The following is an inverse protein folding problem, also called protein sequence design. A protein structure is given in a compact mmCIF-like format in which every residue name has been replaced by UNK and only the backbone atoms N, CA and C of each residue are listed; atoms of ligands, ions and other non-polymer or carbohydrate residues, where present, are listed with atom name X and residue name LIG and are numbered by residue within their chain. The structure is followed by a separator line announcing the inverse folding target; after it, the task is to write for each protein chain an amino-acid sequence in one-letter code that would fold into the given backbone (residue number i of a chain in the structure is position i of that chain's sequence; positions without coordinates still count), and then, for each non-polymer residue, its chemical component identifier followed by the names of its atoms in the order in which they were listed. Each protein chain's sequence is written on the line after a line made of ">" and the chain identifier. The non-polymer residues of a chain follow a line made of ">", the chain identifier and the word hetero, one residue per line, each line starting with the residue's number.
data_IF_524994414283
#
_entry.id   IF_524994414283
#
_cell.length_a   1.000
_cell.length_b   1.000
_cell.length_c   1.000
_cell.angle_alpha   90.00
_cell.angle_beta   90.00
_cell.angle_gamma   90.00
#
_symmetry.space_group_name_H-M   'P 1'
#
loop_
_entity.id
_entity.type
_entity.pdbx_description
1 polymer ?
#
# COMPACT_ATOMS: atom_id res chain seq x y z
N UNK A 1 -14.68 -13.23 -2.48
CA UNK A 1 -14.34 -13.09 -1.42
C UNK A 1 -15.81 -11.88 -1.18
N UNK A 2 -16.32 -11.29 -1.77
CA UNK A 2 -17.79 -10.28 -0.91
C UNK A 2 -19.08 -11.23 -1.14
N UNK A 3 -19.05 -12.10 -1.50
CA UNK A 3 -20.06 -13.30 -0.97
C UNK A 3 -20.46 -13.32 0.20
N UNK A 4 -19.27 -13.97 0.88
CA UNK A 4 -19.34 -13.84 2.99
C UNK A 4 -19.93 -12.91 3.19
N UNK A 5 -19.35 -11.46 3.06
CA UNK A 5 -19.40 -10.51 3.79
C UNK A 5 -21.08 -10.15 3.72
N UNK A 6 -21.18 -10.08 2.39
CA UNK A 6 -22.48 -10.46 1.92
C UNK A 6 -23.79 -11.32 2.38
N UNK A 7 -23.84 -12.02 2.68
CA UNK A 7 -24.29 -13.25 3.54
C UNK A 7 -24.44 -13.11 4.99
N UNK A 8 -23.06 -12.71 5.56
CA UNK A 8 -23.36 -12.48 7.09
C UNK A 8 -23.79 -11.36 7.24
N UNK A 9 -24.26 -10.79 6.43
CA UNK A 9 -24.80 -9.17 6.70
C UNK A 9 -26.45 -9.24 6.92
N UNK A 10 -26.81 -8.89 7.98
CA UNK A 10 -28.59 -8.47 8.46
C UNK A 10 -28.74 -6.75 7.61
N UNK A 11 -30.10 -7.02 7.23
CA UNK A 11 -30.84 -5.44 6.57
C UNK A 11 -30.36 -4.83 8.24
N UNK A 12 -30.07 -5.26 9.19
CA UNK A 12 -30.70 -4.71 10.78
C UNK A 12 -28.68 -3.88 11.14
N UNK A 13 -27.86 -4.78 10.33
CA UNK A 13 -26.59 -4.13 10.82
C UNK A 13 -26.58 -2.79 10.55
N UNK A 14 -25.95 -1.83 11.50
CA UNK A 14 -25.18 -0.83 10.89
C UNK A 14 -23.92 -0.23 10.36
N UNK A 15 -23.01 -1.61 10.17
CA UNK A 15 -21.78 -1.79 9.91
C UNK A 15 -21.19 -2.31 9.38
N UNK A 16 -20.40 -2.96 7.81
CA UNK A 16 -19.98 -3.84 7.08
C UNK A 16 -19.19 -4.73 7.84
N UNK A 17 -18.87 -4.55 9.29
CA UNK A 17 -17.48 -5.18 10.32
C UNK A 17 -18.14 -5.83 11.22
N UNK A 18 -19.67 -5.65 11.90
CA UNK A 18 -20.21 -6.46 12.97
C UNK A 18 -20.94 -6.75 12.42
N UNK A 19 -20.98 -8.28 12.99
CA UNK A 19 -22.09 -9.17 12.81
C UNK A 19 -22.20 -9.97 14.27
N UNK A 20 -23.96 -10.69 13.90
CA UNK A 20 -24.63 -11.09 15.29
C UNK A 20 -23.90 -12.57 15.44
N UNK A 21 -23.29 -13.15 16.73
CA UNK A 21 -22.97 -14.51 16.61
C UNK A 21 -24.40 -15.03 16.35
N UNK A 22 -24.23 -16.24 15.85
CA UNK A 22 -25.86 -17.09 15.58
C UNK A 22 -26.11 -17.42 16.81
N UNK A 23 -25.28 -17.91 18.23
CA UNK A 23 -25.87 -18.97 19.18
C UNK A 23 -26.34 -17.42 20.27
N UNK A 24 -26.34 -16.42 19.82
CA UNK A 24 -26.37 -15.40 21.24
C UNK A 24 -26.57 -14.14 20.69
N UNK A 25 -27.59 -14.36 19.75
CA UNK A 25 -27.98 -12.98 18.93
C UNK A 25 -28.33 -11.24 20.00
N UNK A 26 -28.78 -11.77 21.35
CA UNK A 26 -29.32 -11.10 22.05
C UNK A 26 -28.17 -10.19 22.74
N UNK A 27 -26.99 -11.10 22.98
CA UNK A 27 -26.11 -10.35 24.03
C UNK A 27 -25.10 -9.29 23.10
N UNK A 28 -24.95 -8.66 23.21
CA UNK A 28 -24.18 -6.90 23.14
C UNK A 28 -22.51 -7.42 22.95
N UNK A 29 -22.37 -8.07 23.64
CA UNK A 29 -20.74 -8.89 24.20
C UNK A 29 -20.64 -9.51 23.21
N UNK A 30 -21.62 -10.31 22.35
CA UNK A 30 -21.25 -11.75 21.66
C UNK A 30 -21.06 -11.14 20.05
N UNK A 31 -20.60 -9.79 20.23
CA UNK A 31 -20.64 -9.09 18.49
C UNK A 31 -19.40 -9.94 17.79
N UNK A 32 -19.56 -10.39 17.06
CA UNK A 32 -18.15 -10.78 15.49
C UNK A 32 -17.49 -9.51 15.22
N UNK A 33 -16.21 -9.35 14.93
CA UNK A 33 -15.69 -8.42 13.95
C UNK A 33 -15.04 -9.34 13.19
N UNK A 34 -15.27 -8.56 11.82
CA UNK A 34 -14.85 -9.45 10.34
C UNK A 34 -13.96 -8.55 10.01
N UNK A 35 -12.72 -9.16 9.41
CA UNK A 35 -11.63 -7.82 9.38
C UNK A 35 -11.35 -8.60 7.74
N UNK A 36 -10.71 -7.98 7.05
CA UNK A 36 -9.78 -8.06 5.93
C UNK A 36 -8.65 -8.24 6.25
N UNK A 37 -7.60 -9.39 5.61
CA UNK A 37 -6.08 -9.69 5.72
C UNK A 37 -5.05 -8.16 5.39
N UNK A 38 -4.70 -7.52 6.26
CA UNK A 38 -3.54 -6.32 5.65
C UNK A 38 -2.86 -6.81 5.01
N UNK A 39 -2.03 -7.81 4.75
CA UNK A 39 -1.08 -8.53 4.08
C UNK A 39 -1.97 -8.28 2.83
N UNK A 40 -2.95 -8.83 2.81
CA UNK A 40 -3.52 -9.08 1.13
C UNK A 40 -3.74 -7.30 0.54
N UNK A 41 -3.94 -6.56 1.59
CA UNK A 41 -4.69 -5.47 0.99
C UNK A 41 -3.21 -4.55 0.65
N UNK A 42 -2.73 -4.61 1.04
CA UNK A 42 -0.70 -3.84 0.84
C UNK A 42 -0.20 -4.29 -0.02
N UNK A 43 -0.73 -5.71 -0.54
CA UNK A 43 -0.12 -6.34 -1.97
C UNK A 43 -0.74 -5.69 -2.98
N UNK A 44 -2.18 -5.69 -2.67
CA UNK A 44 -2.95 -5.19 -3.54
C UNK A 44 -2.80 -3.76 -4.12
N UNK A 45 -2.55 -2.87 -3.24
CA UNK A 45 -1.75 -1.45 -3.75
C UNK A 45 -1.18 -1.21 -4.05
N UNK A 46 0.15 -2.33 -3.35
CA UNK A 46 1.08 -2.11 -4.61
C UNK A 46 1.42 -2.52 -5.95
N UNK A 47 0.72 -3.51 -5.93
CA UNK A 47 0.27 -3.84 -7.22
C UNK A 47 -0.81 -2.95 -8.76
N UNK A 48 -1.67 -2.12 -7.99
CA UNK A 48 -2.64 -1.29 -8.02
C UNK A 48 -1.29 -0.08 -8.51
N UNK A 49 -0.95 0.09 -7.65
CA UNK A 49 0.19 1.68 -8.03
C UNK A 49 1.57 1.36 -9.51
N UNK A 50 2.12 -0.49 -8.88
CA UNK A 50 2.95 -0.81 -10.04
C UNK A 50 2.04 -0.80 -11.60
N UNK A 51 0.91 -1.15 -11.67
CA UNK A 51 -0.01 -1.56 -12.50
C UNK A 51 -0.61 -0.30 -13.33
N UNK A 52 -1.15 0.43 -13.21
CA UNK A 52 -2.22 1.57 -13.17
C UNK A 52 -1.55 2.50 -12.68
N UNK A 53 -2.44 3.86 -13.97
CA UNK A 53 -2.42 5.48 -13.44
C UNK A 53 -3.74 5.61 -12.24
N UNK A 54 -2.69 5.72 -11.11
CA UNK A 54 -3.55 5.43 -9.88
C UNK A 54 -3.36 7.11 -9.53
N UNK A 55 -4.46 7.62 -8.76
CA UNK A 55 -4.98 8.86 -8.47
C UNK A 55 -5.18 8.92 -7.05
N UNK A 56 -4.29 9.61 -6.49
CA UNK A 56 -4.70 9.97 -4.94
C UNK A 56 -4.96 11.57 -4.58
N UNK A 57 -6.13 11.80 -3.84
CA UNK A 57 -6.86 12.67 -3.46
C UNK A 57 -6.80 13.87 -4.68
N UNK A 58 -6.88 13.18 -6.20
CA UNK A 58 -7.39 13.98 -6.99
C UNK A 58 -5.72 14.16 -7.77
N UNK A 59 -4.99 14.17 -7.47
CA UNK A 59 -3.38 14.08 -7.68
C UNK A 59 -2.88 12.69 -8.51
N UNK A 60 -2.44 12.71 -9.75
CA UNK A 60 -1.68 11.56 -9.97
C UNK A 60 -0.37 11.19 -9.66
N UNK A 61 -0.41 9.85 -9.04
CA UNK A 61 0.60 8.98 -8.55
C UNK A 61 1.08 8.37 -9.36
N UNK A 62 2.47 8.23 -9.48
CA UNK A 62 3.16 7.23 -10.43
C UNK A 62 4.18 6.38 -9.74
N UNK A 63 4.44 5.24 -10.10
CA UNK A 63 5.51 4.36 -9.74
C UNK A 63 6.60 4.81 -10.53
N UNK A 64 6.89 5.13 -11.39
CA UNK A 64 7.89 5.58 -12.51
C UNK A 64 8.72 6.59 -11.58
N UNK A 65 8.58 7.24 -10.34
CA UNK A 65 9.21 7.92 -9.10
C UNK A 65 10.04 7.00 -8.45
N UNK A 66 9.55 5.62 -8.25
CA UNK A 66 9.97 4.64 -7.36
C UNK A 66 11.41 4.27 -7.62
N UNK A 67 11.11 3.96 -9.43
CA UNK A 67 11.96 3.23 -10.27
C UNK A 67 13.36 4.56 -10.47
N UNK A 68 12.99 5.85 -10.71
CA UNK A 68 14.06 6.79 -10.56
C UNK A 68 14.79 6.94 -9.59
N UNK A 69 13.96 7.09 -7.96
CA UNK A 69 15.31 6.50 -6.56
C UNK A 69 15.88 5.55 -7.07
N UNK A 70 15.23 3.85 -7.37
CA UNK A 70 15.87 2.88 -7.17
C UNK A 70 17.15 3.54 -8.58
N UNK A 71 16.88 3.86 -9.61
CA UNK A 71 18.31 4.01 -10.73
C UNK A 71 18.91 5.21 -9.99
N UNK A 72 18.38 6.34 -9.40
CA UNK A 72 19.48 6.94 -8.84
C UNK A 72 21.04 6.51 -7.52
N UNK A 73 19.92 5.45 -6.52
CA UNK A 73 20.15 5.21 -5.28
C UNK A 73 21.18 4.06 -5.54
N UNK A 74 21.60 3.48 -6.45
CA UNK A 74 22.06 2.32 -7.44
C UNK A 74 23.72 2.70 -7.12
N UNK A 75 23.85 3.68 -7.50
CA UNK A 75 25.16 4.19 -7.63
C UNK A 75 25.91 4.71 -6.02
N UNK A 76 25.23 5.00 -5.02
CA UNK A 76 25.39 6.11 -3.60
C UNK A 76 25.95 4.96 -2.46
N UNK A 77 26.77 5.22 -2.21
CA UNK A 77 27.95 4.48 -1.30
C UNK A 77 26.73 4.07 0.23
N UNK A 78 25.83 5.20 0.72
CA UNK A 78 25.08 4.89 1.80
C UNK A 78 23.41 5.19 1.56
N UNK A 79 22.49 4.42 0.61
CA UNK A 79 21.44 5.05 0.28
C UNK A 79 20.49 4.65 1.53
N UNK A 80 19.61 5.84 1.62
CA UNK A 80 18.16 5.04 2.66
C UNK A 80 17.67 3.24 2.76
N UNK A 81 17.57 3.74 1.07
CA UNK A 81 16.72 2.50 0.77
C UNK A 81 17.45 1.29 -0.01
N UNK A 82 18.47 0.72 0.95
CA UNK A 82 19.50 -0.36 0.62
C UNK A 82 18.42 -1.53 0.01
N UNK A 83 17.40 -1.54 1.00
CA UNK A 83 16.05 -2.96 0.82
C UNK A 83 15.95 -3.05 -0.61
N UNK A 84 15.71 -2.06 -1.14
CA UNK A 84 14.66 -1.49 -2.53
C UNK A 84 16.17 -2.82 -3.43
N UNK A 85 15.23 -3.52 -3.97
CA UNK A 85 16.07 -4.63 -5.16
C UNK A 85 15.13 -4.47 -6.35
N UNK A 86 15.43 -5.17 -7.34
CA UNK A 86 14.85 -4.98 -8.63
C UNK A 86 13.38 -5.49 -8.40
N UNK A 87 13.17 -6.53 -7.97
CA UNK A 87 11.97 -7.87 -7.27
C UNK A 87 11.27 -6.41 -6.65
N UNK A 88 11.36 -5.41 -6.55
CA UNK A 88 10.50 -4.33 -5.49
C UNK A 88 10.12 -3.49 -6.65
N UNK A 89 10.61 -3.48 -7.68
CA UNK A 89 10.77 -2.26 -9.08
C UNK A 89 9.91 -2.83 -10.21
N UNK A 90 10.14 -4.58 -10.50
CA UNK A 90 10.24 -4.63 -11.66
C UNK A 90 9.87 -6.42 -10.77
N UNK A 91 8.72 -6.82 -10.63
CA UNK A 91 8.31 -7.88 -9.51
C UNK A 91 8.10 -9.10 -10.52
N UNK A 92 8.46 -9.84 -10.71
CA UNK A 92 7.30 -11.17 -11.26
C UNK A 92 6.29 -11.76 -10.79
N UNK A 93 5.33 -12.77 -11.53
CA UNK A 93 4.16 -13.08 -10.43
C UNK A 93 4.56 -13.25 -9.51
N UNK A 94 5.56 -14.45 -9.12
CA UNK A 94 5.94 -14.87 -7.44
C UNK A 94 6.42 -13.82 -6.77
N UNK A 95 7.11 -12.36 -6.98
CA UNK A 95 7.77 -11.51 -6.65
C UNK A 95 6.18 -10.48 -6.04
N UNK A 96 5.71 -10.61 -7.03
CA UNK A 96 3.91 -9.67 -6.37
C UNK A 96 3.43 -10.71 -5.48
N UNK A 97 3.57 -11.90 -4.97
CA UNK A 97 2.99 -12.44 -3.93
C UNK A 97 3.42 -12.27 -2.77
N UNK A 98 5.18 -11.88 -2.56
CA UNK A 98 5.75 -11.47 -1.62
C UNK A 98 5.33 -10.33 -0.72
N UNK A 99 4.83 -10.41 0.32
CA UNK A 99 4.27 -9.45 1.21
C UNK A 99 5.35 -8.60 1.89
N UNK A 100 6.45 -9.15 1.98
CA UNK A 100 7.80 -8.46 2.22
C UNK A 100 7.95 -6.98 1.16
N UNK A 101 8.48 -6.87 -0.11
CA UNK A 101 8.25 -6.57 -0.89
C UNK A 101 7.04 -5.55 -0.95
N UNK A 102 5.89 -5.75 -0.88
CA UNK A 102 4.66 -4.90 -0.92
C UNK A 102 5.62 -3.80 0.26
N UNK A 103 5.61 -4.71 1.34
CA UNK A 103 5.92 -3.61 3.31
C UNK A 103 6.89 -2.68 2.65
N UNK A 104 8.38 -3.33 2.18
CA UNK A 104 8.97 -2.61 1.75
C UNK A 104 9.23 -1.15 1.12
N UNK A 105 7.53 -1.04 0.28
CA UNK A 105 7.65 0.12 -0.58
C UNK A 105 7.09 1.30 0.15
N UNK A 106 6.56 0.43 1.24
CA UNK A 106 5.78 1.68 1.98
C UNK A 106 6.32 1.95 2.92
N UNK A 107 7.45 2.11 3.52
CA UNK A 107 8.24 2.37 4.51
C UNK A 107 8.65 3.24 4.54
N UNK A 108 8.66 4.41 5.85
CA UNK A 108 9.18 5.80 5.68
C UNK A 108 10.74 6.12 5.45
N UNK A 109 11.37 5.07 5.19
CA UNK A 109 12.74 5.81 4.25
C UNK A 109 12.57 5.96 3.15
N UNK A 110 11.25 5.25 2.50
CA UNK A 110 11.48 5.66 1.04
C UNK A 110 11.03 6.91 0.67
N UNK A 111 10.06 7.70 2.05
CA UNK A 111 9.81 8.48 2.03
C UNK A 111 10.58 10.29 2.58
N UNK A 112 11.36 9.40 3.03
CA UNK A 112 12.69 10.57 3.60
C UNK A 112 13.60 10.04 2.26
N UNK A 113 14.22 9.05 1.70
CA UNK A 113 14.80 9.35 0.44
C UNK A 113 14.03 10.01 -0.48
N UNK A 114 12.70 10.07 -0.82
CA UNK A 114 12.50 10.99 -1.57
C UNK A 114 12.45 12.81 -1.13
N UNK A 115 12.04 12.71 -0.19
CA UNK A 115 12.84 14.39 0.39
C UNK A 115 13.69 14.61 -0.03
N UNK A 116 14.58 13.62 0.34
CA UNK A 116 16.58 14.08 0.13
C UNK A 116 16.90 14.56 -1.03
N UNK A 117 15.94 13.34 -1.91
CA UNK A 117 16.38 13.43 -3.28
C UNK A 117 15.71 14.55 -4.05
N UNK A 118 14.31 15.34 -3.90
CA UNK A 118 13.50 16.50 -4.01
C UNK A 118 14.78 18.04 -3.64
N UNK A 119 15.39 17.61 -2.79
CA UNK A 119 16.23 18.85 -2.37
C UNK A 119 17.51 19.00 -2.91
N UNK A 120 18.16 17.81 -3.22
CA UNK A 120 19.38 17.65 -4.18
C UNK A 120 18.73 17.78 -5.65
N UNK A 121 17.71 17.26 -6.07
CA UNK A 121 17.63 17.45 -7.46
C UNK A 121 15.92 17.79 -7.83
N UNK A 122 16.08 18.51 -8.70
CA UNK A 122 14.75 18.95 -9.44
C UNK A 122 13.94 18.72 -10.34
N UNK A 123 15.12 18.00 -10.84
CA UNK A 123 14.63 17.53 -12.17
C UNK A 123 14.01 16.03 -12.19
N UNK A 124 12.93 15.74 -12.27
CA UNK A 124 12.45 14.18 -12.96
C UNK A 124 12.07 13.81 -11.33
N UNK A 125 11.45 14.93 -10.00
CA UNK A 125 10.72 14.63 -9.04
C UNK A 125 9.41 15.81 -8.75
N UNK A 126 9.33 16.42 -10.09
CA UNK A 126 8.00 17.09 -9.81
C UNK A 126 6.98 17.02 -9.08
N UNK A 127 6.29 15.75 -9.32
CA UNK A 127 5.15 14.95 -8.74
C UNK A 127 5.36 14.05 -7.65
N UNK A 128 6.51 14.35 -6.75
CA UNK A 128 6.88 13.50 -6.17
C UNK A 128 5.79 13.54 -4.39
N UNK A 129 5.49 14.92 -4.32
CA UNK A 129 4.74 15.28 -2.95
C UNK A 129 3.29 14.35 -2.87
N UNK A 130 2.90 14.04 -4.27
CA UNK A 130 1.37 13.27 -4.01
C UNK A 130 1.28 11.82 -3.97
N UNK A 131 2.71 11.23 -4.33
CA UNK A 131 3.22 9.92 -4.10
C UNK A 131 3.56 10.04 -2.55
N UNK A 132 4.87 10.94 -2.25
CA UNK A 132 5.39 10.41 -0.76
C UNK A 132 3.69 11.10 0.47
N UNK A 133 2.75 11.84 -0.09
CA UNK A 133 1.38 11.48 0.59
C UNK A 133 0.71 9.78 0.81
N UNK A 134 0.87 9.72 -0.50
CA UNK A 134 0.19 8.66 -0.51
C UNK A 134 0.88 7.26 0.41
N UNK A 135 2.57 7.45 0.42
CA UNK A 135 3.56 6.33 0.98
C UNK A 135 3.22 6.41 2.59
N UNK A 136 2.92 7.57 3.14
CA UNK A 136 2.81 7.86 4.71
C UNK A 136 1.31 7.69 4.62
N UNK A 137 0.56 7.53 4.04
CA UNK A 137 -0.94 7.02 4.31
C UNK A 137 -0.93 5.62 5.21
N UNK A 138 0.06 5.11 4.30
CA UNK A 138 -0.30 3.23 4.26
C UNK A 138 1.25 2.93 5.39
#
# INVERSE_FOLDING_TARGET
>A
MLKLFKLLRKSADKDDFRVTHPAEPSKTSSKLYVSYDPTHILKKERNQLLERNFKWEGEKIDFSLIKLLFAKTLNDGLPLCRFLTRGHIDPTYFEKMKVAYARDIFKPEVVAEFRCMKDMFQRGLENVVPLTNFLEFF
#
